data_IF_529138018804
#
_entry.id   IF_529138018804
#
_cell.length_a   1.000
_cell.length_b   1.000
_cell.length_c   1.000
_cell.angle_alpha   90.00
_cell.angle_beta   90.00
_cell.angle_gamma   90.00
#
_symmetry.space_group_name_H-M   'P 1'
#
loop_
_entity.id
_entity.type
_entity.pdbx_description
1 polymer ?
#
# COMPACT_ATOMS: atom_id res chain seq x y z
N UNK A 1 -1.23 4.87 21.39
CA UNK A 1 -2.64 4.84 21.19
C UNK A 1 -2.70 6.17 21.33
N UNK A 2 -2.14 7.41 21.48
CA UNK A 2 -2.50 8.52 21.68
C UNK A 2 -1.63 9.88 20.83
N UNK A 3 -1.30 8.96 19.90
CA UNK A 3 -0.19 10.02 18.72
C UNK A 3 -1.27 10.95 18.05
N UNK A 4 -2.30 10.73 17.88
CA UNK A 4 -3.00 11.52 17.09
C UNK A 4 -4.06 12.37 17.94
N UNK A 5 -4.64 11.71 18.95
CA UNK A 5 -5.66 12.76 19.66
C UNK A 5 -6.16 13.78 19.52
N UNK A 6 -7.19 14.22 19.16
CA UNK A 6 -7.36 15.82 18.58
C UNK A 6 -7.41 16.70 19.98
N UNK A 7 -6.51 16.25 21.14
CA UNK A 7 -6.50 17.35 22.05
C UNK A 7 -4.96 17.73 22.15
N UNK A 8 -4.30 18.40 22.33
CA UNK A 8 -2.97 18.11 22.44
C UNK A 8 -2.12 17.87 23.90
N UNK A 9 -1.46 16.89 24.01
CA UNK A 9 -0.97 16.51 25.27
C UNK A 9 0.48 16.81 25.51
N UNK A 10 0.46 17.34 26.65
CA UNK A 10 1.77 18.25 26.92
C UNK A 10 2.51 17.25 28.08
N UNK A 11 3.77 16.49 28.18
CA UNK A 11 4.49 16.21 29.11
C UNK A 11 4.97 17.21 29.74
N UNK A 12 4.97 17.26 31.07
CA UNK A 12 5.69 18.19 32.12
C UNK A 12 6.82 17.07 33.07
N UNK A 13 8.11 17.58 33.08
CA UNK A 13 8.71 16.51 33.71
C UNK A 13 8.69 17.80 34.96
N UNK A 14 8.22 17.41 35.99
CA UNK A 14 8.13 17.62 37.48
C UNK A 14 9.75 17.87 37.95
N UNK A 15 10.74 17.29 37.58
CA UNK A 15 11.90 17.86 38.64
C UNK A 15 12.99 18.61 37.97
N UNK A 16 12.82 18.64 36.08
CA UNK A 16 13.46 19.57 35.41
C UNK A 16 12.97 20.82 35.71
N UNK A 17 11.24 21.01 36.18
CA UNK A 17 10.58 22.10 36.21
C UNK A 17 10.95 23.22 37.48
N UNK A 18 11.08 21.53 38.21
CA UNK A 18 11.62 22.43 39.99
C UNK A 18 13.22 22.62 39.76
N UNK A 19 14.05 21.83 39.06
CA UNK A 19 15.12 22.82 38.54
C UNK A 19 15.47 23.97 38.00
N UNK A 20 14.28 24.20 37.22
CA UNK A 20 14.38 25.44 36.51
C UNK A 20 13.84 26.56 37.33
N UNK A 21 13.04 26.06 38.44
CA UNK A 21 12.54 27.05 39.24
C UNK A 21 13.66 27.67 40.12
N UNK A 22 14.14 26.73 40.52
CA UNK A 22 15.29 27.02 41.62
C UNK A 22 16.45 27.00 40.95
N UNK A 23 16.76 27.27 39.55
CA UNK A 23 17.78 28.31 39.09
C UNK A 23 17.55 29.39 38.95
N UNK A 24 16.37 29.72 38.41
CA UNK A 24 15.61 30.98 38.24
C UNK A 24 15.31 31.65 39.80
N UNK A 25 14.62 31.13 40.76
CA UNK A 25 14.53 31.96 42.26
C UNK A 25 15.95 32.76 42.45
N UNK A 26 17.29 31.54 41.99
CA UNK A 26 18.68 31.90 42.35
C UNK A 26 19.57 33.17 41.32
N UNK A 27 18.88 32.91 39.85
CA UNK A 27 18.78 34.61 38.82
C UNK A 27 18.49 35.68 39.44
N UNK A 28 16.88 35.68 39.70
CA UNK A 28 16.40 36.77 40.59
C UNK A 28 17.32 37.12 41.75
N UNK A 29 17.32 36.60 42.06
CA UNK A 29 18.65 37.11 43.24
C UNK A 29 19.91 37.78 43.22
N UNK A 30 20.37 37.70 41.96
CA UNK A 30 21.28 38.34 41.32
C UNK A 30 20.90 39.33 40.70
N UNK A 31 20.12 39.99 39.90
CA UNK A 31 19.20 41.00 39.01
C UNK A 31 18.86 42.48 39.97
N UNK A 32 18.77 42.45 41.07
CA UNK A 32 18.36 43.72 42.16
C UNK A 32 19.16 44.88 42.03
N UNK A 33 20.21 44.77 40.66
CA UNK A 33 20.70 45.93 40.62
C UNK A 33 20.74 46.62 39.23
N UNK A 34 19.91 46.76 38.11
CA UNK A 34 20.27 48.19 37.70
C UNK A 34 18.53 48.30 37.02
N UNK A 35 18.69 50.00 37.06
CA UNK A 35 17.14 50.51 36.31
C UNK A 35 17.18 50.73 34.73
N UNK A 36 16.27 51.01 34.12
CA UNK A 36 15.63 51.58 33.19
C UNK A 36 15.87 51.34 32.11
N UNK A 37 14.72 51.10 31.25
CA UNK A 37 14.64 51.35 30.08
C UNK A 37 14.17 50.58 28.94
N UNK A 38 12.76 50.80 28.57
CA UNK A 38 12.38 50.38 27.39
C UNK A 38 11.76 49.10 26.63
N UNK A 39 10.58 49.14 26.73
CA UNK A 39 9.89 47.80 25.62
C UNK A 39 9.32 46.89 25.83
N UNK A 40 8.11 46.38 26.31
CA UNK A 40 7.31 45.12 26.32
C UNK A 40 7.57 44.38 25.16
N UNK A 41 8.35 43.60 24.90
CA UNK A 41 8.55 42.58 23.82
C UNK A 41 7.27 41.08 25.07
N UNK A 42 6.46 40.93 24.42
CA UNK A 42 5.44 39.83 25.39
C UNK A 42 6.68 38.56 25.01
N UNK A 43 7.33 38.66 26.09
CA UNK A 43 8.01 36.91 26.85
C UNK A 43 6.63 36.55 26.71
N UNK A 44 6.03 35.54 25.65
CA UNK A 44 5.13 34.31 26.03
C UNK A 44 5.90 33.11 26.47
N UNK A 45 5.76 32.40 27.41
CA UNK A 45 6.55 31.29 28.03
C UNK A 45 6.95 30.61 26.77
N UNK A 46 8.23 29.97 26.99
CA UNK A 46 8.37 28.88 25.55
C UNK A 46 7.73 27.74 25.86
N UNK A 47 6.23 27.86 24.70
CA UNK A 47 5.00 26.84 25.39
C UNK A 47 5.75 26.03 25.18
N UNK A 48 5.29 25.05 26.23
CA UNK A 48 5.32 23.56 25.92
C UNK A 48 4.97 22.80 24.37
N UNK A 49 5.79 22.13 23.67
CA UNK A 49 5.33 21.89 22.45
C UNK A 49 4.17 20.57 23.14
N UNK A 50 2.96 20.23 22.24
CA UNK A 50 2.74 18.79 22.52
C UNK A 50 3.26 17.94 21.61
N UNK A 51 3.10 16.37 22.62
CA UNK A 51 4.15 15.78 22.32
C UNK A 51 3.08 14.73 21.06
N UNK A 52 1.95 14.79 20.65
CA UNK A 52 0.68 14.23 20.15
C UNK A 52 0.62 15.10 18.64
N UNK A 53 0.12 15.14 17.62
CA UNK A 53 -0.18 15.94 16.49
C UNK A 53 -1.65 15.70 16.31
N UNK A 54 -2.47 17.02 16.71
CA UNK A 54 -3.75 16.62 16.74
C UNK A 54 -4.37 16.81 15.59
N UNK A 55 -3.90 17.00 14.29
CA UNK A 55 -4.64 16.78 13.09
C UNK A 55 -3.58 15.87 12.11
N UNK A 56 -3.69 14.73 12.12
CA UNK A 56 -3.65 13.60 11.00
C UNK A 56 -3.36 13.95 9.80
N UNK A 57 -2.17 13.50 9.11
CA UNK A 57 -2.60 13.75 7.77
C UNK A 57 -3.75 13.39 7.04
N UNK A 58 -4.13 12.11 7.33
CA UNK A 58 -5.64 12.25 6.73
C UNK A 58 -6.25 12.25 6.94
N UNK A 59 -6.69 13.28 8.30
CA UNK A 59 -7.38 14.47 8.57
C UNK A 59 -7.95 15.63 7.33
N UNK A 60 -6.41 15.76 6.71
CA UNK A 60 -6.49 17.05 5.69
C UNK A 60 -6.76 16.85 4.71
N UNK A 61 -7.14 18.01 4.01
CA UNK A 61 -8.09 18.31 2.57
C UNK A 61 -6.11 17.38 1.72
N UNK A 62 -7.40 16.70 0.28
CA UNK A 62 -5.45 15.90 -0.29
C UNK A 62 -5.15 17.19 -1.09
N UNK A 63 -5.74 18.54 -1.50
CA UNK A 63 -5.13 19.15 -2.14
C UNK A 63 -3.92 19.75 -1.10
N UNK A 64 -4.09 19.80 -0.06
CA UNK A 64 -3.30 20.82 1.03
C UNK A 64 -2.28 20.03 1.40
N UNK A 65 -2.08 18.74 0.72
CA UNK A 65 -1.11 17.84 1.02
C UNK A 65 -0.09 17.55 0.03
N UNK A 66 1.20 17.70 0.35
CA UNK A 66 2.36 17.67 -0.22
C UNK A 66 3.18 16.23 -0.39
N UNK A 67 4.02 15.94 -1.38
CA UNK A 67 4.07 14.16 -1.09
C UNK A 67 5.44 14.22 -0.30
N UNK A 68 5.89 15.26 -0.14
CA UNK A 68 7.07 14.75 1.46
C UNK A 68 6.38 15.23 2.56
N UNK A 69 5.34 15.57 2.92
CA UNK A 69 4.40 15.02 4.12
C UNK A 69 3.97 13.46 3.96
N UNK A 70 3.54 12.77 2.67
CA UNK A 70 3.21 11.70 2.81
C UNK A 70 4.27 10.74 3.05
N UNK A 71 5.56 10.67 2.86
CA UNK A 71 6.47 9.89 2.78
C UNK A 71 7.14 9.95 4.38
N UNK A 72 6.91 11.10 4.83
CA UNK A 72 7.25 11.35 6.16
C UNK A 72 6.29 11.02 7.11
N UNK A 73 5.51 11.33 6.72
CA UNK A 73 3.82 10.74 7.72
C UNK A 73 4.52 8.71 7.08
N UNK A 74 4.82 8.52 6.13
CA UNK A 74 4.75 7.25 5.80
C UNK A 74 6.18 6.83 7.16
N UNK A 75 7.27 7.00 7.04
CA UNK A 75 8.62 6.63 7.53
C UNK A 75 8.05 6.96 9.24
N UNK A 76 7.50 7.65 9.46
CA UNK A 76 7.07 8.63 11.10
C UNK A 76 6.18 7.09 11.67
N UNK A 77 5.13 6.79 10.92
CA UNK A 77 4.33 6.03 11.22
C UNK A 77 4.72 4.38 11.29
N UNK A 78 5.46 3.57 10.17
CA UNK A 78 6.00 2.33 10.57
C UNK A 78 7.60 2.33 10.49
N UNK A 79 8.09 3.10 10.76
CA UNK A 79 9.64 3.29 11.03
C UNK A 79 10.34 2.52 9.79
N UNK A 80 9.64 2.95 8.75
CA UNK A 80 10.48 2.24 7.51
C UNK A 80 11.21 3.24 6.45
N UNK A 81 12.38 3.55 6.67
CA UNK A 81 12.98 4.64 5.81
C UNK A 81 13.06 3.98 4.11
N UNK A 82 12.20 2.65 3.25
CA UNK A 82 12.02 3.00 2.53
C UNK A 82 11.01 3.61 1.81
N UNK A 83 11.12 4.26 1.12
CA UNK A 83 9.92 5.05 0.10
C UNK A 83 8.96 4.57 -0.32
N UNK A 84 7.46 4.40 0.13
CA UNK A 84 6.32 4.03 -0.51
C UNK A 84 6.51 4.35 -1.93
N UNK A 85 6.10 3.45 -2.86
CA UNK A 85 5.75 3.54 -4.51
C UNK A 85 4.71 4.64 -4.72
N UNK A 86 3.67 4.46 -3.79
CA UNK A 86 2.82 5.69 -4.17
C UNK A 86 1.47 5.21 -2.94
N UNK A 87 0.61 5.92 -3.40
CA UNK A 87 -0.36 6.23 -1.83
C UNK A 87 -1.77 6.73 -2.24
N UNK A 88 -2.53 5.98 -1.61
CA UNK A 88 -4.25 6.45 -1.94
C UNK A 88 -4.51 7.23 -0.50
N UNK A 89 -5.16 8.70 -0.87
CA UNK A 89 -5.80 9.36 0.29
C UNK A 89 -7.19 9.24 0.58
N UNK A 90 -7.52 8.44 1.54
CA UNK A 90 -9.09 7.89 1.41
C UNK A 90 -9.36 9.32 2.20
N UNK A 91 -11.44 9.54 1.23
CA UNK A 91 -11.87 10.16 2.04
C UNK A 91 -13.18 10.21 1.78
N UNK A 92 -13.87 9.22 2.43
CA UNK A 92 -15.57 9.00 2.36
C UNK A 92 -16.39 9.75 3.00
N UNK A 93 -17.43 10.33 2.94
CA UNK A 93 -18.06 10.74 3.54
C UNK A 93 -19.59 10.55 3.44
N UNK A 94 -19.84 9.25 2.54
CA UNK A 94 -21.28 8.62 2.45
C UNK A 94 -20.46 7.72 1.78
N UNK A 95 -21.44 6.41 2.30
CA UNK A 95 -22.21 6.03 3.20
C UNK A 95 -21.71 5.74 4.67
N UNK A 96 -20.64 6.32 4.62
CA UNK A 96 -19.78 6.25 6.26
C UNK A 96 -19.10 7.22 6.36
N UNK A 97 -18.34 7.58 7.46
CA UNK A 97 -17.18 8.32 7.49
C UNK A 97 -16.05 7.67 7.32
N UNK A 98 -15.14 7.42 6.31
CA UNK A 98 -13.93 7.35 6.66
C UNK A 98 -12.56 8.04 5.85
N UNK A 99 -11.45 7.82 6.68
CA UNK A 99 -11.01 8.56 5.98
C UNK A 99 -9.54 8.21 6.22
N UNK A 100 -8.38 8.02 5.59
CA UNK A 100 -7.32 7.26 5.62
C UNK A 100 -5.97 7.62 4.62
N UNK A 101 -5.12 7.13 4.72
CA UNK A 101 -4.07 6.95 3.49
C UNK A 101 -3.57 5.53 3.90
N UNK A 102 -3.69 5.16 2.40
CA UNK A 102 -3.08 3.89 2.07
C UNK A 102 -1.49 3.57 1.69
N UNK A 103 -0.79 2.92 1.60
CA UNK A 103 0.36 3.00 0.99
C UNK A 103 1.07 1.42 0.48
N UNK A 104 1.15 1.39 -0.72
CA UNK A 104 2.40 0.33 -1.38
C UNK A 104 3.58 0.74 -1.35
N UNK A 105 3.65 -0.53 -0.18
CA UNK A 105 5.72 -0.43 0.43
C UNK A 105 5.87 -0.99 -1.39
N UNK A 106 7.55 -0.44 -1.20
CA UNK A 106 8.69 -0.92 -2.30
C UNK A 106 9.06 -2.59 -1.94
N UNK A 107 9.05 -3.51 -2.61
CA UNK A 107 9.76 -4.47 -1.97
C UNK A 107 10.95 -4.81 -1.74
N UNK A 108 11.64 -5.29 -0.45
CA UNK A 108 12.58 -5.37 -0.58
C UNK A 108 13.68 -6.51 -1.41
N UNK A 109 13.07 -7.68 -1.53
CA UNK A 109 13.24 -8.72 -2.06
C UNK A 109 11.70 -9.85 -2.91
N UNK A 110 11.56 -10.28 -3.93
CA UNK A 110 11.24 -11.45 -4.23
C UNK A 110 10.42 -12.10 -3.15
N UNK A 111 11.17 -12.60 -2.45
CA UNK A 111 10.52 -13.71 -1.22
C UNK A 111 10.54 -12.69 0.09
N UNK A 112 10.75 -11.56 0.38
CA UNK A 112 10.18 -10.87 1.50
C UNK A 112 8.86 -10.97 1.46
N UNK A 113 8.43 -11.73 2.91
CA UNK A 113 7.02 -11.71 3.51
C UNK A 113 6.23 -10.54 3.37
N UNK A 114 4.91 -10.41 2.62
CA UNK A 114 4.22 -9.19 2.09
C UNK A 114 3.55 -8.91 3.41
N UNK A 115 4.30 -8.73 4.23
CA UNK A 115 3.73 -8.04 5.76
C UNK A 115 3.24 -6.58 5.75
N UNK A 116 2.29 -6.17 5.34
CA UNK A 116 1.52 -5.21 5.68
C UNK A 116 1.04 -4.95 6.59
N UNK A 117 0.69 -3.58 7.32
CA UNK A 117 0.35 -3.16 8.56
C UNK A 117 -0.70 -2.13 8.22
N UNK A 118 -1.86 -2.03 8.17
CA UNK A 118 -3.06 -1.14 8.41
C UNK A 118 -3.70 -0.69 10.08
N UNK A 119 -3.39 0.53 10.30
CA UNK A 119 -3.61 0.48 11.60
C UNK A 119 -4.73 1.37 11.67
N UNK A 120 -5.68 0.73 12.52
CA UNK A 120 -7.12 0.83 12.45
C UNK A 120 -7.38 2.24 13.58
N UNK A 121 -8.10 3.64 13.37
CA UNK A 121 -8.82 4.26 14.42
C UNK A 121 -9.66 4.49 14.51
N UNK A 122 -10.42 4.92 15.75
CA UNK A 122 -11.19 5.43 15.52
C UNK A 122 -11.63 7.08 16.52
N UNK A 123 -11.75 7.94 15.38
CA UNK A 123 -11.64 9.37 15.96
C UNK A 123 -10.55 9.84 16.72
N UNK A 124 -9.76 9.19 15.61
CA UNK A 124 -7.88 9.28 15.75
C UNK A 124 -7.52 8.94 17.01
N UNK A 125 -8.27 7.96 17.68
CA UNK A 125 -7.51 6.82 18.65
C UNK A 125 -7.19 5.77 18.10
N UNK A 126 -6.18 4.77 18.17
CA UNK A 126 -5.88 4.12 18.08
C UNK A 126 -6.44 3.12 18.89
N UNK A 127 -7.09 2.04 17.65
CA UNK A 127 -7.76 0.38 17.90
C UNK A 127 -6.40 -0.97 18.15
N UNK A 128 -6.27 -1.06 16.66
CA UNK A 128 -6.04 -2.10 16.19
C UNK A 128 -5.23 -2.33 15.43
N UNK A 129 -4.41 -3.12 15.00
CA UNK A 129 -3.66 -3.51 13.53
C UNK A 129 -4.05 -4.72 12.91
N UNK A 130 -4.40 -4.30 11.55
CA UNK A 130 -4.99 -5.38 11.02
C UNK A 130 -5.82 -6.12 10.98
N UNK A 131 -7.14 -5.58 11.47
CA UNK A 131 -8.27 -5.47 11.70
C UNK A 131 -8.95 -6.85 10.34
N UNK A 132 -8.85 -8.06 10.78
CA UNK A 132 -9.33 -9.06 9.18
C UNK A 132 -11.16 -8.92 9.31
N UNK A 133 -11.65 -8.23 10.29
CA UNK A 133 -13.07 -8.04 9.96
C UNK A 133 -13.42 -7.23 9.12
N UNK A 134 -12.83 -6.16 8.69
CA UNK A 134 -12.55 -4.47 7.87
C UNK A 134 -12.09 -4.73 6.98
N UNK A 135 -10.93 -5.17 7.00
CA UNK A 135 -10.15 -5.19 5.73
C UNK A 135 -9.80 -6.60 4.81
N UNK A 136 -10.38 -7.03 3.61
CA UNK A 136 -9.98 -8.22 3.05
C UNK A 136 -8.74 -8.55 2.93
N UNK A 137 -8.36 -9.77 3.30
CA UNK A 137 -7.17 -10.41 3.49
C UNK A 137 -5.78 -9.82 2.60
N UNK A 138 -6.10 -9.79 1.48
CA UNK A 138 -5.07 -8.71 0.45
C UNK A 138 -4.94 -7.74 0.36
N UNK A 139 -5.56 -6.65 1.05
CA UNK A 139 -5.33 -5.40 1.47
C UNK A 139 -4.34 -5.30 2.53
N UNK A 140 -3.84 -6.46 3.39
CA UNK A 140 -3.57 -6.40 4.67
C UNK A 140 -2.08 -6.51 4.39
N UNK A 141 -1.69 -6.39 2.88
CA UNK A 141 -0.40 -6.79 2.48
C UNK A 141 -0.01 -5.40 2.26
N UNK A 142 -0.99 -4.44 2.35
CA UNK A 142 -0.59 -2.70 2.28
C UNK A 142 -0.51 -1.98 3.82
N UNK A 143 0.57 -0.86 3.91
CA UNK A 143 0.87 -0.32 4.75
C UNK A 143 -0.25 0.82 4.90
N UNK A 144 -0.73 1.22 6.24
CA UNK A 144 -1.72 2.30 6.20
C UNK A 144 -2.02 2.82 7.57
N UNK A 145 -2.83 3.52 7.40
CA UNK A 145 -3.98 4.11 8.62
C UNK A 145 -5.35 4.40 8.49
N UNK A 146 -6.16 4.15 8.73
CA UNK A 146 -7.61 4.18 8.84
C UNK A 146 -8.33 4.69 9.88
N UNK A 147 -9.59 5.60 9.44
CA UNK A 147 -9.83 6.57 10.75
C UNK A 147 -11.60 6.23 10.21
N UNK A 148 -12.03 5.52 11.23
CA UNK A 148 -13.63 5.61 10.72
C UNK A 148 -14.41 5.82 12.23
N UNK A 149 -14.85 6.68 12.15
CA UNK A 149 -15.70 6.99 13.49
C UNK A 149 -17.16 6.06 13.29
N UNK A 150 -17.49 5.61 11.99
CA UNK A 150 -18.91 4.75 12.43
C UNK A 150 -18.65 3.42 12.45
N UNK A 151 -17.32 2.91 13.01
CA UNK A 151 -17.27 1.51 13.30
C UNK A 151 -18.19 1.14 14.48
N UNK A 152 -18.62 -0.47 14.30
CA UNK A 152 -19.11 -1.32 14.99
C UNK A 152 -18.64 -1.15 16.48
N UNK A 153 -18.12 -0.08 17.67
CA UNK A 153 -17.11 -1.10 18.46
C UNK A 153 -17.90 -1.27 19.48
N UNK A 154 -17.93 -2.08 19.93
CA UNK A 154 -17.94 -2.24 21.99
C UNK A 154 -17.47 -1.22 22.43
N UNK A 155 -17.98 -1.70 23.72
CA UNK A 155 -17.37 -1.13 25.21
C UNK A 155 -15.84 -0.91 25.23
N UNK A 156 -15.76 -2.44 25.29
CA UNK A 156 -14.29 -3.54 25.36
C UNK A 156 -13.43 -2.97 23.97
N UNK A 157 -13.50 -2.52 22.78
CA UNK A 157 -13.19 -2.37 21.71
C UNK A 157 -13.16 -3.07 21.06
N UNK A 158 -13.16 -4.35 21.11
CA UNK A 158 -13.59 -5.49 20.37
C UNK A 158 -14.71 -5.31 19.12
N UNK A 159 -14.61 -5.74 17.83
CA UNK A 159 -15.48 -5.26 16.88
C UNK A 159 -16.62 -6.30 17.04
N UNK A 160 -17.71 -6.04 16.91
CA UNK A 160 -19.25 -6.27 16.64
C UNK A 160 -19.26 -6.97 15.52
N UNK A 161 -19.47 -8.55 15.26
CA UNK A 161 -19.78 -8.86 14.27
C UNK A 161 -20.87 -8.55 13.32
N UNK A 162 -20.74 -7.05 13.12
CA UNK A 162 -21.94 -6.52 12.22
C UNK A 162 -21.49 -6.63 10.30
N UNK A 163 -22.25 -8.16 10.27
CA UNK A 163 -21.12 -8.12 8.64
C UNK A 163 -21.94 -7.55 7.37
N UNK A 164 -22.97 -6.61 7.67
CA UNK A 164 -23.65 -6.17 6.48
C UNK A 164 -22.86 -4.53 6.62
N UNK A 165 -22.43 -3.74 7.66
CA UNK A 165 -21.64 -2.54 7.57
C UNK A 165 -20.15 -2.93 6.98
N UNK A 166 -19.71 -3.60 7.67
CA UNK A 166 -17.94 -4.01 7.92
C UNK A 166 -18.05 -4.42 6.02
N UNK A 167 -18.84 -5.17 5.59
CA UNK A 167 -18.55 -5.40 4.74
C UNK A 167 -18.70 -4.37 3.47
N UNK A 168 -19.52 -3.18 3.32
CA UNK A 168 -19.48 -2.10 2.82
C UNK A 168 -18.60 -0.95 2.58
N UNK A 169 -17.64 -0.86 4.22
CA UNK A 169 -16.39 -0.78 4.58
C UNK A 169 -15.38 -1.15 3.41
N UNK A 170 -15.35 -2.69 3.56
CA UNK A 170 -14.31 -3.08 3.11
C UNK A 170 -14.19 -3.08 1.02
N UNK A 171 -15.92 -3.12 0.50
CA UNK A 171 -15.81 -3.27 -0.53
C UNK A 171 -15.97 -1.69 -0.71
N UNK A 172 -15.89 -0.58 -0.29
CA UNK A 172 -15.19 0.86 -0.45
C UNK A 172 -13.60 0.79 -0.55
N UNK A 173 -12.91 0.41 -0.15
CA UNK A 173 -12.00 0.25 0.24
C UNK A 173 -11.20 -0.45 -0.35
N UNK A 174 -11.64 -1.46 -1.16
CA UNK A 174 -11.60 -2.19 -2.41
C UNK A 174 -11.61 -1.62 -3.36
N UNK A 175 -12.68 -1.48 -3.69
CA UNK A 175 -12.89 -0.20 -5.28
C UNK A 175 -12.08 0.74 -5.25
N UNK A 176 -11.52 1.41 -4.44
CA UNK A 176 -10.75 2.77 -4.62
C UNK A 176 -9.70 2.27 -4.35
N UNK A 177 -8.73 1.07 -3.99
CA UNK A 177 -7.38 0.47 -4.30
C UNK A 177 -8.12 0.50 -5.94
N UNK A 178 -8.60 -0.29 -6.32
CA UNK A 178 -9.01 -0.97 -7.37
C UNK A 178 -8.71 0.54 -8.68
N UNK A 179 -9.47 1.19 -8.07
CA UNK A 179 -9.69 2.94 -9.03
C UNK A 179 -8.89 3.61 -9.24
N UNK A 180 -7.17 3.16 -8.31
CA UNK A 180 -6.24 3.73 -8.60
C UNK A 180 -5.21 2.77 -9.05
N UNK A 181 -4.77 1.65 -8.92
CA UNK A 181 -4.72 1.18 -10.20
C UNK A 181 -4.65 1.18 -11.32
N UNK A 182 -6.46 1.09 -12.05
CA UNK A 182 -6.43 1.39 -13.20
C UNK A 182 -6.23 2.90 -13.66
N UNK A 183 -6.36 3.54 -12.79
CA UNK A 183 -6.17 4.85 -12.93
C UNK A 183 -4.59 5.28 -13.18
N UNK A 184 -4.24 5.02 -12.38
CA UNK A 184 -2.35 4.75 -13.09
C UNK A 184 -2.21 4.07 -13.75
N UNK A 185 -2.49 2.64 -14.64
CA UNK A 185 -2.57 2.20 -15.56
C UNK A 185 -3.03 2.98 -16.77
N UNK A 186 -3.31 3.88 -16.60
CA UNK A 186 -4.18 4.72 -17.85
C UNK A 186 -3.51 5.92 -18.30
N UNK A 187 -3.25 6.45 -17.01
CA UNK A 187 -2.88 8.01 -17.27
C UNK A 187 -0.81 8.05 -17.02
N UNK A 188 -0.58 6.77 -16.62
CA UNK A 188 1.33 6.63 -16.53
C UNK A 188 1.18 5.45 -16.18
N UNK A 189 1.02 4.88 -17.70
CA UNK A 189 1.34 3.32 -17.76
C UNK A 189 3.13 2.78 -17.56
N UNK A 190 3.97 3.78 -18.38
CA UNK A 190 5.04 3.28 -18.22
C UNK A 190 5.72 3.68 -16.36
N UNK A 191 5.24 4.57 -15.25
CA UNK A 191 5.40 4.55 -14.00
C UNK A 191 4.65 3.12 -13.35
N UNK A 192 3.69 2.97 -13.86
CA UNK A 192 2.87 1.62 -13.29
C UNK A 192 3.33 0.58 -13.66
N UNK A 193 4.04 0.15 -15.14
CA UNK A 193 4.94 -0.61 -15.56
C UNK A 193 6.18 -1.04 -14.50
N UNK A 194 7.18 0.16 -14.17
CA UNK A 194 7.85 0.17 -13.08
C UNK A 194 7.57 -0.08 -12.13
N UNK A 195 6.79 0.06 -11.41
CA UNK A 195 5.92 -0.80 -10.29
C UNK A 195 5.57 -2.03 -10.08
N UNK A 196 5.21 -2.25 -11.62
CA UNK A 196 4.39 -3.86 -11.43
C UNK A 196 5.36 -4.75 -10.41
N UNK A 197 7.05 -4.71 -10.71
CA UNK A 197 7.70 -6.63 -10.05
C UNK A 197 7.39 -6.35 -8.97
N UNK A 198 7.19 -4.73 -8.13
CA UNK A 198 6.65 -4.50 -6.75
C UNK A 198 5.27 -4.85 -6.29
N UNK A 199 4.27 -4.46 -6.89
CA UNK A 199 2.79 -4.55 -6.89
C UNK A 199 2.08 -5.96 -7.56
N UNK A 200 2.99 -6.77 -8.25
CA UNK A 200 2.12 -7.47 -8.95
C UNK A 200 1.56 -8.82 -7.87
N UNK A 201 2.24 -9.06 -6.59
CA UNK A 201 2.33 -10.42 -5.75
C UNK A 201 0.97 -9.81 -5.10
N UNK A 202 0.55 -8.87 -4.86
CA UNK A 202 -0.35 -8.22 -4.35
C UNK A 202 -2.00 -7.67 -5.40
N UNK A 203 -1.65 -7.62 -6.38
CA UNK A 203 -2.47 -7.39 -7.50
C UNK A 203 -2.91 -9.19 -7.67
N UNK A 204 -2.13 -9.83 -7.98
CA UNK A 204 -2.70 -11.46 -8.01
C UNK A 204 -3.46 -11.86 -7.19
N UNK A 205 -2.65 -11.44 -5.87
CA UNK A 205 -3.81 -12.23 -4.84
C UNK A 205 -5.06 -11.74 -4.79
N UNK A 206 -5.12 -10.54 -4.84
CA UNK A 206 -6.54 -9.32 -4.75
C UNK A 206 -7.41 -10.46 -5.87
N UNK A 207 -6.67 -10.15 -7.16
CA UNK A 207 -7.83 -11.48 -8.16
C UNK A 207 -8.13 -12.64 -8.07
N UNK A 208 -7.44 -13.68 -7.04
CA UNK A 208 -7.58 -14.71 -6.97
C UNK A 208 -8.73 -14.66 -5.57
N UNK A 209 -8.60 -13.56 -4.74
CA UNK A 209 -9.51 -13.45 -3.84
C UNK A 209 -10.36 -13.23 -3.46
N UNK A 210 -11.10 -12.02 -4.66
CA UNK A 210 -11.52 -10.95 -5.16
C UNK A 210 -11.97 -10.65 -6.12
N UNK A 211 -12.90 -11.18 -6.58
CA UNK A 211 -13.50 -11.78 -8.20
C UNK A 211 -14.44 -9.81 -8.65
N UNK A 212 -14.97 -9.12 -7.74
CA UNK A 212 -15.01 -7.64 -8.08
C UNK A 212 -13.74 -6.79 -8.06
N UNK A 213 -12.59 -6.88 -7.62
CA UNK A 213 -11.63 -6.66 -7.50
C UNK A 213 -11.00 -6.94 -8.79
N UNK A 214 -10.89 -8.24 -9.45
CA UNK A 214 -10.44 -8.52 -10.59
C UNK A 214 -11.23 -8.25 -11.78
N UNK A 215 -12.47 -8.14 -11.98
CA UNK A 215 -13.42 -7.06 -12.81
C UNK A 215 -12.96 -6.13 -12.79
N UNK A 216 -12.36 -5.22 -11.86
CA UNK A 216 -11.78 -3.78 -12.17
C UNK A 216 -10.47 -3.49 -12.82
N UNK A 217 -9.85 -4.61 -12.27
CA UNK A 217 -8.36 -4.34 -12.35
C UNK A 217 -7.92 -5.32 -13.82
N UNK A 218 -8.39 -6.02 -14.22
CA UNK A 218 -8.11 -7.15 -15.17
C UNK A 218 -7.09 -6.68 -16.56
N UNK A 219 -7.80 -5.36 -17.37
CA UNK A 219 -7.30 -4.57 -18.27
C UNK A 219 -5.85 -3.90 -17.63
N UNK A 220 -5.55 -4.09 -16.28
CA UNK A 220 -4.42 -3.06 -15.67
C UNK A 220 -3.07 -3.96 -15.64
N UNK A 221 -3.78 -5.91 -15.65
CA UNK A 221 -2.79 -6.58 -15.23
C UNK A 221 -1.61 -6.84 -16.71
N UNK A 222 -0.84 -6.98 -16.20
CA UNK A 222 0.50 -6.82 -17.44
C UNK A 222 1.40 -8.16 -16.87
N UNK A 223 2.41 -8.20 -17.91
CA UNK A 223 3.26 -9.32 -17.70
C UNK A 223 4.32 -9.05 -18.28
N UNK A 224 5.33 -9.35 -17.71
CA UNK A 224 6.77 -9.20 -17.78
C UNK A 224 7.13 -10.03 -18.77
N UNK A 225 7.80 -9.28 -20.09
CA UNK A 225 8.30 -10.32 -21.32
C UNK A 225 10.35 -10.22 -20.83
N UNK A 226 10.81 -11.47 -21.89
CA UNK A 226 12.00 -11.64 -21.57
C UNK A 226 12.99 -10.62 -22.06
N UNK A 227 12.33 -9.45 -23.19
CA UNK A 227 12.55 -7.86 -23.77
C UNK A 227 12.81 -7.06 -22.37
N UNK A 228 11.94 -7.35 -21.03
CA UNK A 228 11.90 -6.19 -20.37
C UNK A 228 10.54 -5.45 -20.97
N UNK A 229 9.79 -5.87 -21.65
CA UNK A 229 8.78 -5.29 -21.50
C UNK A 229 7.91 -5.42 -20.73
N UNK A 230 6.81 -4.20 -20.68
CA UNK A 230 5.40 -5.07 -20.02
C UNK A 230 3.96 -5.12 -20.76
N UNK A 231 3.60 -6.18 -20.96
CA UNK A 231 2.36 -6.21 -21.74
C UNK A 231 1.09 -7.04 -20.86
N UNK A 232 -0.25 -6.30 -21.55
CA UNK A 232 -1.02 -6.42 -21.11
C UNK A 232 -1.58 -7.78 -21.87
N UNK A 233 -2.64 -8.77 -21.12
CA UNK A 233 -3.12 -10.04 -21.69
C UNK A 233 -3.42 -10.08 -23.72
N UNK A 234 -3.61 -9.15 -23.76
CA UNK A 234 -4.14 -8.30 -25.18
C UNK A 234 -3.28 -8.39 -26.10
N UNK A 235 -1.87 -7.14 -25.37
CA UNK A 235 -1.12 -7.28 -26.31
C UNK A 235 0.05 -8.15 -26.38
N UNK A 236 -0.29 -9.03 -25.37
CA UNK A 236 0.58 -10.48 -25.50
C UNK A 236 0.42 -11.22 -26.51
N UNK A 237 -0.82 -10.88 -27.34
CA UNK A 237 -1.14 -11.22 -28.61
C UNK A 237 -1.96 -12.42 -28.85
N UNK A 238 -2.51 -12.18 -30.24
CA UNK A 238 -3.38 -13.47 -31.55
C UNK A 238 -2.92 -14.86 -31.16
N UNK A 239 -2.23 -14.77 -30.00
CA UNK A 239 -1.87 -16.53 -30.11
C UNK A 239 -2.79 -17.19 -29.57
N UNK A 240 -2.95 -18.82 -30.20
CA UNK A 240 -3.69 -19.41 -29.35
C UNK A 240 -3.22 -19.43 -28.33
N UNK A 241 -1.70 -19.75 -28.05
CA UNK A 241 -0.97 -20.22 -26.26
C UNK A 241 -0.35 -18.30 -26.36
N UNK A 242 -0.11 -18.77 -24.92
CA UNK A 242 0.89 -17.41 -24.05
C UNK A 242 2.03 -18.03 -23.72
N UNK A 243 2.78 -18.12 -24.21
CA UNK A 243 4.38 -18.87 -23.71
C UNK A 243 4.82 -17.91 -22.52
N UNK A 244 5.67 -19.05 -21.53
CA UNK A 244 5.89 -18.47 -20.30
C UNK A 244 6.74 -19.19 -19.98
N UNK A 245 7.82 -18.64 -19.31
CA UNK A 245 8.99 -19.51 -18.80
C UNK A 245 9.06 -18.79 -17.54
N UNK A 246 9.23 -19.71 -15.95
CA UNK A 246 9.20 -19.94 -15.09
C UNK A 246 11.07 -20.08 -14.53
N UNK A 247 11.68 -20.09 -15.01
CA UNK A 247 13.33 -20.31 -15.04
C UNK A 247 14.23 -19.80 -16.41
N UNK A 248 14.11 -18.80 -15.91
CA UNK A 248 15.11 -17.99 -16.96
C UNK A 248 16.51 -18.82 -17.49
N UNK A 249 17.48 -19.41 -16.69
CA UNK A 249 18.46 -19.96 -16.70
C UNK A 249 18.10 -21.23 -17.24
N UNK A 250 17.29 -22.15 -16.76
CA UNK A 250 17.42 -23.59 -17.58
C UNK A 250 16.58 -23.41 -18.57
N UNK A 251 15.61 -22.49 -19.20
CA UNK A 251 14.92 -22.16 -20.15
C UNK A 251 15.89 -21.23 -20.96
N UNK A 252 17.01 -20.74 -20.65
CA UNK A 252 17.34 -19.69 -22.12
C UNK A 252 17.56 -20.42 -23.20
N UNK A 253 17.95 -21.62 -23.96
CA UNK A 253 17.83 -22.13 -25.24
C UNK A 253 16.62 -21.71 -25.70
N UNK A 254 15.43 -22.05 -25.11
CA UNK A 254 13.98 -21.77 -25.54
C UNK A 254 13.59 -20.84 -25.98
N UNK A 255 13.99 -19.98 -25.20
CA UNK A 255 13.86 -18.18 -25.57
C UNK A 255 14.17 -17.56 -26.62
N UNK A 256 15.75 -18.48 -26.92
CA UNK A 256 16.17 -18.07 -28.11
C UNK A 256 15.31 -18.63 -29.53
N UNK A 257 14.64 -19.71 -30.10
CA UNK A 257 14.42 -20.34 -30.40
C UNK A 257 12.85 -19.61 -30.42
N UNK A 258 11.91 -18.65 -29.81
CA UNK A 258 10.89 -18.33 -29.81
C UNK A 258 10.95 -16.75 -30.51
N UNK A 259 12.24 -16.29 -29.63
CA UNK A 259 12.44 -14.89 -30.29
C UNK A 259 12.79 -14.90 -31.77
N UNK A 260 13.33 -15.86 -32.53
CA UNK A 260 13.73 -15.65 -33.44
C UNK A 260 12.77 -15.82 -34.38
N UNK A 261 11.18 -16.25 -34.19
CA UNK A 261 9.99 -16.45 -34.35
C UNK A 261 9.46 -15.23 -34.01
N UNK A 262 9.59 -14.27 -33.02
CA UNK A 262 8.87 -12.77 -33.23
C UNK A 262 7.92 -13.05 -31.53
N UNK A 263 8.02 -14.37 -31.08
CA UNK A 263 7.20 -14.34 -30.50
C UNK A 263 7.49 -14.02 -29.07
N UNK A 264 6.41 -13.25 -28.17
CA UNK A 264 6.73 -12.41 -26.93
C UNK A 264 6.94 -14.07 -25.63
N UNK A 265 7.70 -14.17 -24.76
CA UNK A 265 7.56 -14.90 -23.98
C UNK A 265 7.35 -14.26 -22.40
N UNK A 266 6.01 -14.38 -21.45
CA UNK A 266 6.22 -13.99 -20.07
C UNK A 266 7.08 -14.46 -19.37
N UNK A 267 7.81 -13.65 -18.27
CA UNK A 267 8.24 -14.23 -16.93
C UNK A 267 7.44 -14.52 -15.93
N UNK A 268 7.37 -15.58 -15.31
CA UNK A 268 6.65 -16.37 -14.30
C UNK A 268 7.32 -17.13 -13.52
N UNK A 269 8.13 -16.12 -12.49
CA UNK A 269 8.79 -16.84 -11.72
C UNK A 269 8.29 -16.45 -10.19
N UNK A 270 7.10 -15.91 -9.89
CA UNK A 270 6.76 -15.84 -8.84
C UNK A 270 6.16 -16.76 -8.11
N UNK A 271 5.62 -16.91 -6.57
CA UNK A 271 4.66 -18.13 -6.12
C UNK A 271 4.01 -17.87 -6.43
N UNK A 272 2.94 -17.14 -6.18
CA UNK A 272 1.07 -17.05 -7.22
C UNK A 272 1.48 -17.42 -8.49
N UNK A 273 1.89 -17.14 -9.56
CA UNK A 273 2.41 -17.06 -10.98
C UNK A 273 1.59 -18.60 -11.41
N UNK A 274 1.71 -19.40 -11.14
CA UNK A 274 1.08 -20.46 -11.02
C UNK A 274 -0.63 -20.62 -11.10
N UNK A 275 -1.03 -20.25 -9.85
CA UNK A 275 -1.96 -20.48 -9.85
C UNK A 275 -3.06 -19.03 -10.48
N UNK A 276 -2.22 -18.19 -10.85
CA UNK A 276 -3.23 -16.88 -11.24
C UNK A 276 -2.75 -17.10 -12.99
N UNK A 277 -2.45 -17.73 -13.31
CA UNK A 277 -1.95 -18.24 -15.04
C UNK A 277 -3.62 -19.06 -15.18
N UNK A 278 -3.76 -20.39 -14.12
CA UNK A 278 -4.76 -21.15 -14.20
C UNK A 278 -5.95 -20.40 -13.67
N UNK A 279 -6.22 -19.53 -13.06
CA UNK A 279 -7.17 -18.55 -12.61
C UNK A 279 -7.65 -18.24 -14.30
N UNK A 280 -6.86 -17.54 -14.86
CA UNK A 280 -7.07 -16.62 -16.15
C UNK A 280 -7.46 -17.14 -17.25
N UNK A 281 -7.30 -18.55 -17.01
CA UNK A 281 -7.43 -19.26 -18.06
C UNK A 281 -9.06 -20.15 -17.81
N UNK A 282 -9.33 -20.00 -16.21
CA UNK A 282 -10.36 -20.78 -16.03
C UNK A 282 -11.53 -19.10 -16.54
N UNK A 283 -11.15 -17.99 -16.43
CA UNK A 283 -11.95 -16.76 -16.60
C UNK A 283 -11.80 -16.32 -17.83
N UNK A 284 -11.47 -17.26 -19.26
CA UNK A 284 -11.26 -16.65 -19.87
C UNK A 284 -11.39 -18.05 -21.31
N UNK A 285 -12.32 -19.22 -21.30
CA UNK A 285 -12.19 -20.25 -21.50
C UNK A 285 -12.31 -20.28 -23.36
N UNK A 286 -11.33 -21.12 -23.89
CA UNK A 286 -10.91 -21.14 -25.25
C UNK A 286 -10.12 -20.03 -25.70
N UNK A 287 -9.94 -18.44 -25.40
CA UNK A 287 -9.47 -17.74 -25.52
C UNK A 287 -7.76 -17.39 -25.01
N UNK A 288 -7.76 -17.52 -23.97
CA UNK A 288 -6.20 -17.93 -23.28
C UNK A 288 -6.20 -19.17 -23.04
N UNK A 289 -4.36 -19.95 -22.83
CA UNK A 289 -3.61 -20.32 -22.83
C UNK A 289 -2.33 -20.28 -22.70
N UNK A 290 -2.00 -20.61 -21.40
CA UNK A 290 -0.36 -20.50 -21.17
C UNK A 290 0.19 -21.90 -21.33
N UNK A 291 1.33 -21.89 -21.87
CA UNK A 291 2.31 -23.00 -22.49
C UNK A 291 3.64 -22.37 -21.83
N UNK A 292 3.97 -23.73 -21.19
CA UNK A 292 5.47 -23.40 -20.73
C UNK A 292 6.28 -23.84 -21.99
N UNK A 293 7.54 -23.09 -22.16
CA UNK A 293 8.14 -23.04 -23.27
C UNK A 293 8.68 -24.44 -23.63
N UNK A 294 9.42 -25.18 -22.72
CA UNK A 294 10.21 -26.27 -23.27
C UNK A 294 9.05 -27.43 -22.89
N UNK A 295 7.93 -27.72 -22.57
CA UNK A 295 6.50 -28.40 -22.75
C UNK A 295 5.96 -28.53 -24.16
N UNK A 296 6.02 -27.42 -24.86
CA UNK A 296 5.56 -26.77 -26.49
C UNK A 296 6.14 -27.96 -26.89
N UNK A 297 7.84 -28.03 -27.05
CA UNK A 297 9.29 -28.12 -28.26
C UNK A 297 8.55 -29.47 -27.67
N UNK A 298 8.86 -30.21 -26.58
CA UNK A 298 8.48 -31.92 -26.43
C UNK A 298 7.43 -32.31 -27.19
N UNK A 299 6.64 -31.54 -27.18
CA UNK A 299 5.15 -32.08 -28.07
C UNK A 299 5.13 -32.24 -29.28
N UNK A 300 5.82 -31.10 -29.68
CA UNK A 300 5.94 -30.82 -31.31
C UNK A 300 7.04 -31.78 -32.08
N UNK A 301 8.68 -32.21 -31.03
CA UNK A 301 9.37 -33.06 -31.07
C UNK A 301 8.35 -34.17 -31.27
N UNK A 302 7.61 -34.90 -30.41
CA UNK A 302 6.75 -36.35 -30.13
C UNK A 302 6.06 -36.29 -31.31
N UNK A 303 5.15 -35.63 -31.98
CA UNK A 303 4.97 -35.41 -33.15
C UNK A 303 5.38 -35.67 -34.51
N UNK A 304 6.24 -35.05 -34.40
CA UNK A 304 7.23 -35.10 -35.29
C UNK A 304 8.36 -36.48 -35.78
N UNK A 305 8.27 -37.43 -34.74
CA UNK A 305 8.67 -38.81 -34.63
C UNK A 305 7.59 -40.14 -34.83
N UNK A 306 6.62 -39.64 -35.05
CA UNK A 306 5.16 -40.32 -35.37
C UNK A 306 4.99 -40.58 -36.65
N UNK A 307 4.96 -40.26 -37.29
CA UNK A 307 5.49 -39.90 -39.23
C UNK A 307 6.76 -40.89 -39.22
#
# INVERSE_FOLDING_TARGET
YFSFLPIPLYFIDVEEEQKKAAQAEKEDKKEEIKEEGTETESNEPEGLKPINTTTPLWAKPVKDCTDEEYKEFYRTLFHDFNEPLFWIHLNIDYPFNLKGILYFPKLKSQYDTLEGVIKVYYNQVFVADNVKEILPEFLMLLKGAIDCPDLPLNVSRSFLQNDGYVNKISTHITKKVADKLTGLFNTEKDAYCKYWDDINPFVKFGCLKDEKFFEKVKEAIVFKTTDDEYLTLEEMGDQNAIHYIDDLVQQAQYVNMYKDSGIKIAVLNGPLDHHFISFLEYKNPGKVKFVRVDSDVTDNMKDSSSE
#
